data_IF_783424236848
#
_entry.id   IF_783424236848
#
_cell.length_a   1.000
_cell.length_b   1.000
_cell.length_c   1.000
_cell.angle_alpha   90.00
_cell.angle_beta   90.00
_cell.angle_gamma   90.00
#
_symmetry.space_group_name_H-M   'P 1'
#
loop_
_entity.id
_entity.type
_entity.pdbx_description
1 polymer ?
#
# COMPACT_ATOMS: atom_id res chain seq x y z
N UNK A 1 6.14 30.58 0.95
CA UNK A 1 4.73 29.80 1.04
C UNK A 1 5.34 28.06 0.36
N UNK A 2 5.08 26.91 1.54
CA UNK A 2 5.54 25.91 1.40
C UNK A 2 3.60 25.39 0.99
N UNK A 3 3.60 24.42 -0.13
CA UNK A 3 2.65 24.35 -0.78
C UNK A 3 2.52 22.97 -0.01
N UNK A 4 1.72 22.35 1.20
CA UNK A 4 1.31 21.13 1.57
C UNK A 4 0.56 20.78 1.31
N UNK A 5 0.80 19.93 -0.42
CA UNK A 5 -0.16 18.47 -1.25
C UNK A 5 -0.67 17.61 0.11
N UNK A 6 -2.31 18.32 0.37
CA UNK A 6 -2.80 17.42 1.38
C UNK A 6 -2.71 16.00 0.71
N UNK A 7 -2.63 15.12 1.67
CA UNK A 7 -2.83 13.56 1.47
C UNK A 7 -4.41 13.33 0.66
N UNK A 8 -4.64 12.16 0.81
CA UNK A 8 -5.90 11.80 0.53
C UNK A 8 -6.74 11.50 1.51
N UNK A 9 -5.88 11.03 2.80
CA UNK A 9 -6.32 11.10 3.90
C UNK A 9 -6.79 12.43 4.66
N UNK A 10 -6.05 13.52 4.93
CA UNK A 10 -6.37 14.71 5.03
C UNK A 10 -7.90 15.01 3.93
N UNK A 11 -7.52 14.96 3.15
CA UNK A 11 -8.83 14.71 1.96
C UNK A 11 -9.66 14.75 2.46
N UNK A 12 -9.78 13.74 3.05
CA UNK A 12 -11.15 12.84 3.40
C UNK A 12 -11.61 13.44 4.60
N UNK A 13 -10.83 13.38 5.63
CA UNK A 13 -11.12 14.28 6.59
C UNK A 13 -10.95 15.47 7.04
N UNK A 14 -10.76 16.53 6.06
CA UNK A 14 -11.17 17.89 5.71
C UNK A 14 -12.85 17.97 5.54
N UNK A 15 -12.95 17.09 4.25
CA UNK A 15 -14.51 17.20 3.94
C UNK A 15 -15.25 16.58 4.91
N UNK A 16 -14.85 15.65 5.79
CA UNK A 16 -15.84 15.00 6.57
C UNK A 16 -16.02 16.08 7.82
N UNK A 17 -14.96 16.96 7.94
CA UNK A 17 -15.21 18.26 8.72
C UNK A 17 -16.03 19.20 8.27
N UNK A 18 -16.39 19.26 7.26
CA UNK A 18 -17.14 20.74 6.75
C UNK A 18 -16.51 21.11 5.74
N UNK A 19 -15.36 20.75 5.20
CA UNK A 19 -14.53 21.63 4.37
C UNK A 19 -15.38 21.66 2.73
N UNK A 20 -15.33 22.14 1.93
CA UNK A 20 -15.87 22.25 0.36
C UNK A 20 -15.13 21.34 -0.59
N UNK A 21 -15.20 20.39 -1.09
CA UNK A 21 -14.45 19.66 -2.20
C UNK A 21 -13.88 20.56 -2.79
N UNK A 22 -14.03 22.11 -3.61
CA UNK A 22 -13.17 22.86 -4.16
C UNK A 22 -12.06 22.93 -3.54
N UNK A 23 -12.06 23.25 -2.05
CA UNK A 23 -10.66 24.22 -1.28
C UNK A 23 -9.86 22.70 -0.69
N UNK A 24 -10.57 21.47 -0.68
CA UNK A 24 -9.84 20.26 0.02
C UNK A 24 -9.31 19.94 -1.35
N UNK A 25 -9.61 19.83 -2.79
CA UNK A 25 -9.48 19.00 -3.61
C UNK A 25 -8.10 20.35 -4.45
N UNK A 26 -7.99 21.93 -4.05
CA UNK A 26 -7.07 22.92 -4.32
C UNK A 26 -6.09 22.44 -3.63
N UNK A 27 -6.22 22.52 -2.17
CA UNK A 27 -4.87 21.98 -1.12
C UNK A 27 -4.28 20.57 -1.80
N UNK A 28 -4.84 19.69 -2.29
CA UNK A 28 -4.27 18.46 -2.73
C UNK A 28 -4.26 18.26 -4.17
N UNK A 29 -3.86 19.79 -4.72
CA UNK A 29 -3.71 19.63 -6.17
C UNK A 29 -4.44 18.30 -6.76
N UNK A 30 -5.53 18.32 -6.88
CA UNK A 30 -6.07 17.38 -7.66
C UNK A 30 -7.54 17.67 -8.16
N UNK A 31 -8.37 17.16 -8.88
CA UNK A 31 -9.88 17.50 -9.37
C UNK A 31 -10.63 17.66 -8.09
N UNK A 32 -11.32 18.39 -8.18
CA UNK A 32 -12.93 17.76 -7.15
C UNK A 32 -13.90 16.54 -7.73
N UNK A 33 -13.73 16.43 -8.76
CA UNK A 33 -14.28 14.76 -8.70
C UNK A 33 -13.26 13.51 -8.35
N UNK A 34 -12.17 13.89 -8.26
CA UNK A 34 -11.27 12.68 -7.52
C UNK A 34 -11.35 13.28 -6.18
N UNK A 35 -11.71 14.37 -5.44
CA UNK A 35 -11.23 13.97 -4.14
C UNK A 35 -12.87 14.22 -3.57
N UNK A 36 -14.27 14.12 -4.73
CA UNK A 36 -15.46 13.35 -4.27
C UNK A 36 -15.38 11.89 -4.38
N UNK A 37 -14.30 11.32 -5.29
CA UNK A 37 -14.30 9.57 -5.30
C UNK A 37 -13.83 9.23 -4.27
N UNK A 38 -12.35 10.29 -3.76
CA UNK A 38 -11.88 9.22 -2.48
C UNK A 38 -12.77 9.88 -1.16
N UNK A 39 -13.56 10.59 -0.94
CA UNK A 39 -14.37 10.41 0.59
C UNK A 39 -15.50 9.61 0.14
N UNK A 40 -15.95 9.33 -1.52
CA UNK A 40 -17.43 8.32 -1.45
C UNK A 40 -16.92 7.14 -1.24
N UNK A 41 -15.24 6.47 -1.78
CA UNK A 41 -14.71 5.41 -1.47
C UNK A 41 -14.77 4.58 -0.18
N UNK A 42 -13.93 6.00 0.92
CA UNK A 42 -13.42 5.81 2.15
C UNK A 42 -14.31 5.79 3.08
N UNK A 43 -15.45 6.89 2.98
CA UNK A 43 -16.70 7.04 3.86
C UNK A 43 -17.64 6.18 3.57
N UNK A 44 -18.29 6.38 2.37
CA UNK A 44 -19.46 5.89 2.02
C UNK A 44 -19.49 3.76 1.62
N UNK A 45 -18.69 3.99 0.87
CA UNK A 45 -18.48 2.42 0.23
C UNK A 45 -16.98 1.94 1.08
N UNK A 46 -16.22 1.92 2.51
CA UNK A 46 -15.51 1.62 3.19
C UNK A 46 -14.77 0.55 2.40
N UNK A 47 -13.62 0.29 2.16
CA UNK A 47 -13.18 -0.95 1.52
C UNK A 47 -12.92 -2.29 2.58
N UNK A 48 -13.90 -3.29 2.51
CA UNK A 48 -13.95 -4.55 3.68
C UNK A 48 -13.11 -4.94 3.92
N UNK A 49 -12.18 -4.76 5.00
CA UNK A 49 -11.39 -5.35 5.79
C UNK A 49 -11.21 -7.09 5.19
N UNK A 50 -10.86 -7.95 4.61
CA UNK A 50 -10.90 -9.54 4.22
C UNK A 50 -10.17 -9.68 5.87
N UNK A 51 -11.50 -10.83 5.95
CA UNK A 51 -11.02 -11.86 7.51
C UNK A 51 -9.52 -11.89 7.38
N UNK A 52 -8.49 -11.72 8.67
CA UNK A 52 -7.16 -11.78 8.08
C UNK A 52 -6.96 -13.28 8.76
N UNK A 53 -6.22 -13.91 8.43
CA UNK A 53 -6.21 -15.34 8.76
C UNK A 53 -5.40 -15.30 9.74
N UNK A 54 -6.10 -16.41 10.59
CA UNK A 54 -5.59 -16.50 12.32
C UNK A 54 -3.74 -16.63 12.04
N UNK A 55 -2.84 -16.18 12.97
CA UNK A 55 -1.35 -16.44 13.02
C UNK A 55 -1.18 -17.33 13.01
N UNK A 56 -1.40 -18.47 13.75
CA UNK A 56 -1.44 -19.77 13.50
C UNK A 56 -1.60 -20.81 12.59
N UNK A 57 -2.57 -20.27 11.39
CA UNK A 57 -2.12 -20.75 10.13
C UNK A 57 -1.16 -20.38 8.95
N UNK A 58 -0.64 -19.04 9.02
CA UNK A 58 0.19 -18.53 8.80
C UNK A 58 1.34 -19.31 9.06
N UNK A 59 1.52 -19.27 10.35
CA UNK A 59 2.97 -20.15 10.68
C UNK A 59 3.03 -21.60 10.50
N UNK A 60 2.22 -21.77 10.30
CA UNK A 60 1.89 -23.33 9.86
C UNK A 60 2.36 -23.47 8.32
N UNK A 61 1.77 -22.83 7.61
CA UNK A 61 1.77 -22.22 5.63
C UNK A 61 3.39 -22.12 5.76
N UNK A 62 3.85 -21.06 6.64
CA UNK A 62 5.48 -21.10 6.83
C UNK A 62 6.49 -22.11 6.67
N UNK A 63 5.91 -22.70 7.63
CA UNK A 63 6.93 -23.98 8.09
C UNK A 63 6.75 -25.14 7.23
N UNK A 64 5.45 -25.26 6.26
CA UNK A 64 5.54 -25.93 5.49
C UNK A 64 6.38 -25.89 3.99
N UNK A 65 6.03 -24.39 3.52
CA UNK A 65 6.97 -23.88 2.49
C UNK A 65 8.58 -24.12 3.04
N UNK A 66 8.99 -23.60 4.69
CA UNK A 66 10.23 -23.86 4.94
C UNK A 66 11.06 -25.34 4.63
N UNK A 67 10.17 -26.59 5.05
CA UNK A 67 10.03 -27.53 4.96
C UNK A 67 10.37 -28.27 3.13
N UNK A 68 10.25 -27.36 2.10
CA UNK A 68 10.39 -27.88 0.86
C UNK A 68 9.56 -29.46 0.06
N UNK A 69 8.60 -30.17 1.12
CA UNK A 69 8.73 -31.44 0.67
C UNK A 69 7.10 -31.36 -0.27
N UNK A 70 6.31 -30.08 -0.29
CA UNK A 70 5.19 -30.04 -0.72
C UNK A 70 4.85 -28.82 -1.63
N UNK A 71 4.48 -28.95 -2.67
CA UNK A 71 3.72 -27.90 -3.59
C UNK A 71 2.73 -27.04 -2.72
N UNK A 72 3.06 -25.40 -3.85
CA UNK A 72 2.18 -24.66 -2.75
C UNK A 72 1.03 -24.96 -2.89
N UNK A 73 0.56 -25.90 -3.77
CA UNK A 73 -1.00 -25.94 -3.79
C UNK A 73 -1.36 -27.26 -2.98
N UNK A 74 -0.59 -28.19 -2.81
CA UNK A 74 -0.88 -29.25 -1.96
C UNK A 74 -0.98 -28.76 -0.63
N UNK A 75 0.27 -27.42 -0.43
CA UNK A 75 0.34 -27.08 1.29
C UNK A 75 -1.33 -26.34 1.17
N UNK A 76 -1.70 -25.49 0.40
CA UNK A 76 -3.36 -24.80 0.49
C UNK A 76 -4.60 -25.80 0.80
N UNK A 77 -4.13 -26.73 -0.21
CA UNK A 77 -5.14 -27.76 0.32
C UNK A 77 -5.40 -28.58 1.84
N UNK A 78 -4.33 -29.04 2.12
CA UNK A 78 -3.69 -29.76 3.52
C UNK A 78 -4.23 -28.46 4.60
N UNK A 79 -3.72 -27.06 4.74
CA UNK A 79 -4.40 -25.99 5.19
C UNK A 79 -5.70 -25.48 5.02
N UNK A 80 -6.22 -25.74 4.20
CA UNK A 80 -8.04 -25.34 3.94
C UNK A 80 -7.74 -23.89 3.70
N UNK A 81 -6.79 -23.28 2.46
CA UNK A 81 -6.80 -22.05 1.99
C UNK A 81 -6.66 -22.05 0.54
N UNK A 82 -7.00 -20.85 0.29
CA UNK A 82 -7.28 -20.44 -1.39
C UNK A 82 -5.55 -20.32 -1.55
N UNK A 83 -5.18 -20.87 -2.97
CA UNK A 83 -4.00 -20.93 -3.16
C UNK A 83 -3.26 -19.77 -3.55
N UNK A 84 -3.77 -18.92 -3.75
CA UNK A 84 -2.87 -17.03 -4.13
C UNK A 84 -2.82 -16.84 -2.89
N UNK A 85 -3.58 -17.24 -1.70
CA UNK A 85 -3.31 -16.94 0.08
C UNK A 85 -1.46 -17.57 0.26
N UNK A 86 -1.10 -18.88 0.07
CA UNK A 86 0.08 -19.30 -0.06
C UNK A 86 0.97 -18.64 -0.79
N UNK A 87 0.44 -18.51 -1.81
CA UNK A 87 1.57 -17.63 -2.72
C UNK A 87 2.11 -16.24 -2.26
N UNK A 88 0.99 -15.52 -1.64
CA UNK A 88 0.97 -14.31 -1.08
C UNK A 88 2.39 -14.56 0.42
N UNK A 89 1.78 -15.74 1.26
CA UNK A 89 2.97 -15.59 2.24
C UNK A 89 4.43 -15.88 1.68
N UNK A 90 4.20 -17.08 0.74
CA UNK A 90 5.70 -17.05 0.72
C UNK A 90 6.58 -16.04 -0.29
N UNK A 91 5.67 -14.83 -1.16
CA UNK A 91 6.68 -13.87 -1.40
C UNK A 91 6.02 -13.04 -0.57
N UNK A 92 6.03 -13.39 0.30
CA UNK A 92 6.16 -12.14 1.81
C UNK A 92 7.51 -12.38 2.35
N UNK A 93 7.48 -13.84 2.30
CA UNK A 93 9.38 -14.54 3.00
C UNK A 93 10.17 -14.08 1.85
N UNK A 94 9.76 -14.29 0.80
CA UNK A 94 11.47 -13.62 -0.05
C UNK A 94 12.06 -12.53 0.01
N UNK A 95 13.35 -12.91 0.92
CA UNK A 95 14.08 -11.58 1.13
C UNK A 95 14.13 -10.77 0.05
N UNK A 96 13.88 -9.71 -0.49
CA UNK A 96 14.31 -8.90 -1.54
C UNK A 96 13.76 -8.08 -2.07
N UNK A 97 12.69 -7.91 -1.88
CA UNK A 97 11.58 -6.76 -2.28
C UNK A 97 10.87 -6.93 -4.02
N UNK A 98 10.96 -7.81 -4.36
CA UNK A 98 10.48 -8.11 -5.58
C UNK A 98 9.21 -8.82 -6.09
N UNK A 99 8.43 -8.42 -6.28
CA UNK A 99 7.05 -8.67 -6.59
C UNK A 99 6.73 -9.46 -7.98
N UNK A 100 6.28 -10.61 -7.88
CA UNK A 100 6.37 -11.85 -9.01
C UNK A 100 5.18 -11.40 -9.72
N UNK A 101 4.26 -10.43 -9.78
CA UNK A 101 3.22 -9.60 -10.19
C UNK A 101 3.11 -7.62 -9.96
N UNK A 102 3.26 -7.13 -11.14
CA UNK A 102 3.44 -5.93 -10.98
C UNK A 102 2.36 -4.90 -10.61
N UNK A 103 2.18 -3.94 -9.77
CA UNK A 103 1.07 -3.49 -8.94
C UNK A 103 0.99 -1.70 -9.30
N UNK A 104 -0.14 -1.27 -9.33
CA UNK A 104 0.33 0.37 -9.39
C UNK A 104 0.92 0.71 -8.12
N UNK A 105 1.54 1.54 -7.91
CA UNK A 105 1.78 2.64 -6.59
C UNK A 105 0.51 3.36 -6.12
N UNK A 106 0.60 3.70 -4.84
CA UNK A 106 -0.70 4.34 -4.52
C UNK A 106 -0.47 5.71 -4.30
N UNK A 107 1.11 6.01 -4.24
CA UNK A 107 1.29 7.68 -4.20
C UNK A 107 0.70 8.21 -5.93
N UNK A 108 1.80 7.37 -6.54
CA UNK A 108 1.81 8.48 -8.30
C UNK A 108 1.27 7.46 -8.97
N UNK A 109 0.63 6.12 -8.90
CA UNK A 109 0.10 5.23 -10.21
C UNK A 109 1.30 4.49 -11.11
N UNK A 110 2.02 4.51 -10.55
CA UNK A 110 2.88 3.83 -11.70
C UNK A 110 3.43 2.53 -11.53
N UNK A 111 3.96 1.88 -12.30
CA UNK A 111 3.46 0.16 -12.34
C UNK A 111 5.28 -0.19 -11.87
N UNK A 112 4.58 -0.95 -10.26
CA UNK A 112 6.19 -0.80 -10.09
C UNK A 112 6.19 -2.87 -9.77
N UNK A 113 7.27 -3.25 -9.68
CA UNK A 113 7.56 -4.55 -9.27
C UNK A 113 8.23 -4.52 -7.74
N UNK A 114 8.31 -3.63 -7.26
CA UNK A 114 9.19 -3.74 -5.92
C UNK A 114 7.99 -3.47 -4.98
N UNK A 115 8.43 -3.88 -3.69
CA UNK A 115 7.57 -3.42 -2.57
C UNK A 115 7.21 -2.10 -2.18
N UNK A 116 8.37 -1.22 -2.30
CA UNK A 116 8.28 0.25 -2.36
C UNK A 116 8.65 0.55 -3.98
N UNK A 117 7.74 1.97 -3.99
CA UNK A 117 7.99 2.75 -5.28
C UNK A 117 9.17 3.21 -5.14
N UNK A 118 10.05 2.92 -6.00
CA UNK A 118 11.26 3.83 -6.25
C UNK A 118 11.36 5.30 -6.73
N UNK A 119 10.22 5.87 -7.36
CA UNK A 119 9.99 7.06 -8.36
C UNK A 119 9.27 7.98 -6.87
N UNK A 120 8.80 7.03 -5.64
CA UNK A 120 8.30 7.83 -4.86
C UNK A 120 9.16 8.22 -3.69
N UNK A 121 10.09 6.79 -3.72
CA UNK A 121 11.52 6.69 -2.55
C UNK A 121 12.03 8.15 -3.09
N UNK A 122 12.97 7.97 -4.47
CA UNK A 122 14.04 9.06 -4.98
C UNK A 122 13.01 10.47 -4.46
N UNK A 123 12.12 10.75 -5.07
CA UNK A 123 11.39 12.15 -4.82
C UNK A 123 11.29 12.62 -3.22
N UNK A 124 10.59 11.44 -2.30
CA UNK A 124 11.05 11.64 -0.89
C UNK A 124 12.69 11.66 -0.31
N UNK A 125 13.49 11.08 -1.27
CA UNK A 125 14.71 11.39 -0.71
C UNK A 125 15.61 12.81 -1.03
N UNK A 126 15.25 13.09 -2.36
CA UNK A 126 15.35 14.39 -2.64
C UNK A 126 15.00 15.98 -2.34
N UNK A 127 13.92 15.58 -0.99
CA UNK A 127 13.44 16.58 -0.03
C UNK A 127 14.46 16.77 1.32
N UNK A 128 15.16 15.18 1.21
CA UNK A 128 15.74 14.64 2.55
C UNK A 128 17.46 15.17 2.37
N UNK A 129 17.87 15.93 1.29
CA UNK A 129 19.43 16.14 1.23
C UNK A 129 19.88 17.46 1.28
N UNK A 130 18.69 18.12 1.34
CA UNK A 130 19.24 19.70 1.49
C UNK A 130 19.56 20.39 2.71
N UNK A 131 20.16 19.85 3.83
CA UNK A 131 20.96 20.11 5.21
C UNK A 131 21.58 19.72 5.90
N UNK A 132 23.00 19.17 5.42
CA UNK A 132 24.62 19.32 6.51
C UNK A 132 25.31 19.79 5.66
N UNK A 133 25.72 21.06 5.57
CA UNK A 133 26.86 21.98 5.50
C UNK A 133 27.10 22.16 6.86
N UNK A 134 28.37 21.45 7.77
CA UNK A 134 29.30 21.69 8.78
C UNK A 134 29.94 23.22 7.87
N UNK A 135 29.47 24.19 8.36
CA UNK A 135 30.73 25.22 8.49
C UNK A 135 31.72 24.54 9.35
N UNK A 136 32.47 24.51 9.52
CA UNK A 136 34.27 24.54 10.40
C UNK A 136 35.39 25.57 9.73
#
# INVERSE_FOLDING_TARGET
MHDYILSRGEVVAAVLDGAAYTDAAAAAGVSVSTAWRWVHRDAVNPPQRKPKIPAARVRKIRNMIDGGDLSLRRIAIVVGVHHSTVCKIRDSMTVGGYRSRPVRCRGCGAIITTQDCLLCSTRSSALGSSGFISSH
#
